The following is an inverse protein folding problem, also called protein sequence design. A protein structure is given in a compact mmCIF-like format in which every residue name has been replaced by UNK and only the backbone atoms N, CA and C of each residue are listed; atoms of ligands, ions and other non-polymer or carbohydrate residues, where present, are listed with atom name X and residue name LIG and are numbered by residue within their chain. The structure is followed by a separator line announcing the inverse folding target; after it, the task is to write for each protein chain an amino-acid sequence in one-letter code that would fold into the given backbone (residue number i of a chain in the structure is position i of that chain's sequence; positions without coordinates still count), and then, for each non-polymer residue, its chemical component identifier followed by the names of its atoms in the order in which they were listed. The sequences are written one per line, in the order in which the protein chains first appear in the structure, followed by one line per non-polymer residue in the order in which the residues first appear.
data_IF_587905750728
#
_entry.id   IF_587905750728
#
_cell.length_a   1.000
_cell.length_b   1.000
_cell.length_c   1.000
_cell.angle_alpha   90.00
_cell.angle_beta   90.00
_cell.angle_gamma   90.00
#
_symmetry.space_group_name_H-M   'P 1'
#
loop_
_entity.id
_entity.type
_entity.pdbx_description
1 polymer ?
#
# COMPACT_ATOMS: atom_id res chain seq x y z
N UNK A 1 6.10 -1.34 -24.62
CA UNK A 1 5.29 -1.42 -23.92
C UNK A 1 5.11 -2.35 -22.54
N UNK A 2 6.10 -1.91 -21.53
CA UNK A 2 6.36 -2.46 -20.64
C UNK A 2 5.35 -3.48 -20.16
N UNK A 3 5.32 -4.44 -20.02
CA UNK A 3 5.29 -5.52 -19.49
C UNK A 3 5.41 -5.39 -17.79
N UNK A 4 4.17 -4.98 -17.30
CA UNK A 4 3.96 -4.81 -15.95
C UNK A 4 4.05 -5.96 -14.95
N UNK A 5 4.86 -6.24 -14.19
CA UNK A 5 4.89 -7.59 -13.62
C UNK A 5 3.16 -7.90 -13.03
N UNK A 6 2.84 -9.11 -13.60
CA UNK A 6 1.23 -9.80 -13.05
C UNK A 6 1.28 -9.87 -11.35
N UNK A 7 1.61 -8.78 -10.76
CA UNK A 7 1.53 -8.72 -9.48
C UNK A 7 0.89 -7.82 -8.43
N UNK A 8 0.92 -7.78 -7.48
CA UNK A 8 -0.09 -6.79 -6.46
C UNK A 8 0.04 -5.39 -7.06
N UNK A 9 1.35 -5.47 -6.73
CA UNK A 9 1.91 -3.58 -6.58
C UNK A 9 2.17 -3.27 -7.90
N UNK A 10 2.08 -4.26 -8.65
CA UNK A 10 1.78 -3.65 -10.40
C UNK A 10 0.75 -3.39 -10.86
N UNK A 11 -0.90 -4.43 -10.10
CA UNK A 11 -2.02 -3.45 -10.76
C UNK A 11 -1.91 -1.84 -10.33
N UNK A 12 -1.20 -1.68 -9.11
CA UNK A 12 -1.43 -0.65 -8.34
C UNK A 12 -0.63 0.36 -9.00
N UNK A 13 0.40 0.14 -9.60
CA UNK A 13 1.19 0.91 -10.19
C UNK A 13 0.15 1.02 -11.51
N UNK A 14 -0.49 0.28 -12.06
CA UNK A 14 -1.27 0.66 -13.23
C UNK A 14 -2.25 1.60 -12.91
N UNK A 15 -2.92 1.43 -12.25
CA UNK A 15 -3.92 1.97 -11.48
C UNK A 15 -3.15 3.65 -11.67
N UNK A 16 -2.50 4.11 -10.57
CA UNK A 16 -2.26 5.11 -10.30
C UNK A 16 -1.35 5.93 -11.18
N UNK A 17 -1.23 5.41 -12.70
CA UNK A 17 -0.51 5.80 -13.82
C UNK A 17 -2.08 6.19 -14.99
N UNK A 18 -2.79 5.80 -14.61
CA UNK A 18 -4.00 6.16 -15.26
C UNK A 18 -4.86 7.44 -15.01
N UNK A 19 -5.23 8.29 -16.07
CA UNK A 19 -6.15 8.95 -16.13
C UNK A 19 -7.56 9.06 -14.52
N UNK A 20 -7.61 8.08 -14.08
CA UNK A 20 -8.60 8.09 -13.03
C UNK A 20 -7.83 7.30 -11.68
N UNK A 21 -6.27 7.83 -12.07
CA UNK A 21 -5.78 7.96 -10.59
C UNK A 21 -5.69 8.45 -9.28
N UNK A 22 -6.80 9.43 -9.25
CA UNK A 22 -7.30 10.29 -8.32
C UNK A 22 -8.69 9.99 -8.03
N UNK A 23 -9.33 9.30 -8.85
CA UNK A 23 -10.74 8.58 -8.46
C UNK A 23 -10.81 7.96 -6.72
N UNK A 24 -11.73 7.64 -6.46
CA UNK A 24 -11.58 7.51 -5.40
C UNK A 24 -11.35 5.87 -5.26
N UNK A 25 -10.57 5.02 -4.57
CA UNK A 25 -10.24 3.95 -4.21
C UNK A 25 -10.76 3.21 -3.57
N UNK A 26 -10.67 4.13 -1.97
CA UNK A 26 -10.52 3.31 -0.88
C UNK A 26 -11.42 4.69 -0.02
N UNK A 27 -13.14 3.92 0.71
CA UNK A 27 -13.45 4.73 1.65
C UNK A 27 -13.38 4.17 2.86
N UNK A 28 -12.62 4.68 4.12
CA UNK A 28 -12.78 4.39 5.05
C UNK A 28 -13.74 4.87 6.25
N UNK A 29 -14.70 4.79 7.35
CA UNK A 29 -15.16 5.40 7.92
C UNK A 29 -14.32 5.06 9.61
N UNK A 30 -14.68 6.19 9.94
CA UNK A 30 -14.16 6.22 11.29
C UNK A 30 -14.94 5.58 12.36
N UNK A 31 -14.73 5.46 13.53
CA UNK A 31 -15.39 5.49 14.91
C UNK A 31 -15.80 6.84 15.33
N UNK A 32 -15.59 7.70 14.81
CA UNK A 32 -16.02 8.85 15.55
C UNK A 32 -16.81 9.47 14.08
N UNK A 33 -17.02 8.64 12.93
CA UNK A 33 -17.97 8.94 11.61
C UNK A 33 -16.97 9.86 10.59
N UNK A 34 -15.85 10.03 10.99
CA UNK A 34 -14.92 10.75 9.96
C UNK A 34 -15.09 9.99 9.12
N UNK A 35 -14.99 10.38 7.44
CA UNK A 35 -14.79 9.99 6.14
C UNK A 35 -13.78 9.83 5.74
N UNK A 36 -12.78 9.07 5.77
CA UNK A 36 -11.48 9.55 4.54
C UNK A 36 -11.37 8.42 3.55
N UNK A 37 -11.27 9.31 2.79
CA UNK A 37 -11.19 8.70 1.48
C UNK A 37 -9.53 9.06 0.31
N UNK A 38 -8.86 7.89 -0.10
CA UNK A 38 -8.23 7.64 -0.61
C UNK A 38 -7.94 7.41 -2.23
N UNK A 39 -7.17 7.69 -3.38
CA UNK A 39 -7.47 7.25 -4.69
C UNK A 39 -6.11 6.42 -4.91
N UNK A 40 -5.94 5.42 -6.19
CA UNK A 40 -5.14 5.02 -6.04
C UNK A 40 -3.38 5.60 -6.19
N UNK A 41 -3.61 6.82 -6.57
CA UNK A 41 -2.19 7.96 -6.48
C UNK A 41 -2.14 8.28 -5.05
N UNK A 42 -3.11 8.13 -4.05
CA UNK A 42 -2.75 8.34 -2.52
C UNK A 42 -2.18 7.70 -2.39
N UNK A 43 -2.48 6.14 -2.39
CA UNK A 43 -1.99 4.84 -1.84
C UNK A 43 -0.66 4.50 -2.64
N UNK A 44 -0.29 4.64 -4.00
CA UNK A 44 0.56 4.80 -4.26
C UNK A 44 2.20 5.52 -3.54
N UNK A 45 1.70 6.80 -3.75
CA UNK A 45 2.72 7.40 -3.01
C UNK A 45 3.00 6.98 -1.33
N UNK A 46 1.71 6.83 -0.55
CA UNK A 46 2.09 6.52 0.50
C UNK A 46 2.84 4.94 0.66
N UNK A 47 2.32 3.94 -0.37
CA UNK A 47 3.28 2.84 0.03
C UNK A 47 4.57 2.78 -0.44
N UNK A 48 5.08 3.57 -1.32
CA UNK A 48 6.54 4.11 -1.84
C UNK A 48 6.93 4.50 -0.68
N UNK A 49 6.82 5.36 -0.13
CA UNK A 49 7.42 5.98 1.46
C UNK A 49 7.61 4.90 2.28
N UNK A 50 7.02 4.00 2.68
CA UNK A 50 6.89 2.82 3.48
C UNK A 50 7.81 2.31 3.06
N UNK A 51 8.16 1.75 2.14
CA UNK A 51 9.01 1.03 1.19
C UNK A 51 10.25 1.40 0.61
N UNK A 52 10.48 2.95 1.00
CA UNK A 52 11.53 3.32 1.18
C UNK A 52 12.51 3.30 2.81
N UNK A 53 11.29 3.77 3.39
CA UNK A 53 11.97 3.55 4.81
C UNK A 53 12.00 1.86 5.61
N UNK A 54 11.54 0.85 4.63
CA UNK A 54 11.48 -0.38 4.89
C UNK A 54 12.89 -1.12 4.50
N UNK A 55 13.49 -0.39 3.00
CA UNK A 55 14.55 -0.71 2.64
C UNK A 55 15.75 0.04 2.94
N UNK A 56 15.75 0.78 3.68
CA UNK A 56 16.85 1.85 4.90
C UNK A 56 17.34 0.71 5.61
N UNK A 57 16.59 0.10 6.01
CA UNK A 57 16.64 -0.81 7.38
C UNK A 57 16.44 -2.20 7.02
N UNK A 58 16.94 -2.52 5.49
CA UNK A 58 17.33 -3.94 5.16
C UNK A 58 16.24 -5.05 4.81
N UNK A 59 14.79 -4.63 4.96
CA UNK A 59 14.21 -5.40 4.76
C UNK A 59 13.28 -6.18 3.30
N UNK A 60 14.37 -5.89 2.78
CA UNK A 60 14.49 -6.37 0.99
C UNK A 60 14.35 -8.08 1.21
N UNK A 61 13.64 -9.24 0.96
CA UNK A 61 13.41 -10.65 1.45
C UNK A 61 13.11 -11.05 2.68
N UNK A 62 12.61 -10.34 3.46
CA UNK A 62 12.33 -10.25 4.97
C UNK A 62 11.38 -10.50 4.63
N UNK A 63 10.77 -10.45 6.15
CA UNK A 63 9.51 -10.81 6.70
C UNK A 63 9.01 -9.70 7.57
N UNK A 64 7.76 -8.74 7.15
CA UNK A 64 7.74 -7.84 8.61
C UNK A 64 6.42 -8.01 8.79
N UNK A 65 6.13 -7.83 9.73
CA UNK A 65 5.01 -8.17 11.14
C UNK A 65 4.25 -6.70 10.36
N UNK A 66 3.00 -6.93 9.93
CA UNK A 66 2.23 -5.61 9.94
C UNK A 66 0.84 -6.34 11.01
N UNK A 67 1.06 -5.31 12.22
CA UNK A 67 0.00 -5.43 13.47
C UNK A 67 -0.56 -4.36 13.53
N UNK A 68 -1.54 -3.93 13.22
CA UNK A 68 -2.48 -2.38 12.71
C UNK A 68 -4.10 -3.07 13.44
N UNK A 69 -4.65 -1.75 13.95
CA UNK A 69 -6.27 -2.04 13.51
C UNK A 69 -6.24 -2.16 12.38
N UNK A 70 -7.64 -2.70 11.72
CA UNK A 70 -8.08 -2.39 10.75
C UNK A 70 -8.46 -0.98 9.61
N UNK A 71 -7.93 -0.61 8.59
CA UNK A 71 -7.62 0.86 8.36
C UNK A 71 -6.98 0.86 7.18
N UNK A 72 -6.69 2.46 6.24
CA UNK A 72 -6.00 2.64 5.40
C UNK A 72 -4.30 2.56 5.20
N UNK A 73 -4.07 2.67 6.66
CA UNK A 73 -2.40 2.15 7.18
C UNK A 73 -2.28 1.10 7.13
N UNK A 74 -3.38 0.28 7.16
CA UNK A 74 -2.93 -1.20 6.96
C UNK A 74 -2.67 -1.29 5.58
N UNK A 75 -3.30 -0.98 4.63
CA UNK A 75 -3.08 -1.60 3.09
C UNK A 75 -2.39 -0.94 2.46
N UNK A 76 -2.30 0.87 3.08
CA UNK A 76 -0.95 1.05 2.43
C UNK A 76 0.61 0.35 3.25
N UNK A 77 1.16 -0.10 4.84
CA UNK A 77 1.72 -1.33 4.85
C UNK A 77 2.21 -1.91 4.42
N UNK A 78 0.72 -2.80 3.93
CA UNK A 78 1.12 -4.16 3.06
C UNK A 78 1.40 -3.75 1.47
N UNK A 79 1.09 -3.14 0.80
CA UNK A 79 1.51 -2.42 -0.16
C UNK A 79 3.03 -1.72 -0.09
N UNK A 80 3.05 -0.89 0.95
CA UNK A 80 4.80 -0.82 1.47
C UNK A 80 5.87 -1.76 1.12
N UNK A 81 5.03 -2.92 2.10
CA UNK A 81 5.77 -4.21 2.25
C UNK A 81 6.50 -4.53 0.90
N UNK A 82 5.35 -5.04 -0.17
CA UNK A 82 5.51 -5.46 -1.55
C UNK A 82 6.53 -4.79 -2.05
N UNK A 83 6.43 -3.62 -2.25
CA UNK A 83 7.12 -2.44 -3.03
C UNK A 83 8.66 -2.58 -2.26
N UNK A 84 8.62 -3.07 -1.14
CA UNK A 84 9.92 -2.99 -0.14
C UNK A 84 10.96 -4.00 -0.79
N UNK A 85 10.14 -5.22 -1.56
CA UNK A 85 10.63 -6.17 -2.01
C UNK A 85 10.15 -7.45 -0.35
N UNK A 86 9.79 -7.28 0.47
CA UNK A 86 9.52 -7.87 1.29
C UNK A 86 8.52 -8.72 1.58
N UNK A 87 8.31 -9.71 2.49
CA UNK A 87 7.01 -10.42 2.44
C UNK A 87 6.28 -10.19 3.73
N UNK A 88 5.02 -9.29 3.29
CA UNK A 88 4.41 -8.67 4.39
C UNK A 88 3.50 -10.20 4.79
N UNK A 89 3.27 -9.92 6.18
CA UNK A 89 3.01 -10.94 6.89
C UNK A 89 1.85 -10.65 8.28
N UNK A 90 0.35 -10.05 7.81
CA UNK A 90 -0.40 -9.71 8.74
C UNK A 90 -1.05 -10.21 9.77
N UNK A 91 -1.02 -9.59 10.56
CA UNK A 91 -1.41 -10.22 12.47
C UNK A 91 -2.27 -9.50 12.83
N UNK A 92 -3.66 -9.95 13.29
CA UNK A 92 -4.34 -9.46 14.16
C UNK A 92 -3.70 -8.98 15.51
N UNK A 93 -4.74 -7.23 15.90
CA UNK A 93 -4.10 -7.26 17.17
C UNK A 93 -5.00 -7.98 18.48
#
# INVERSE_FOLDING_TARGET
MTDLPQCLPGVLLKLAQNPSARAPLYTFLGDDGEEIVWSAFDLDVRARRIAAALRERGAQGERVLLLYPPGLDYIAGFFGCLYAGAVAVPAYP
#
